data_IF_393672764671
#
_entry.id   IF_393672764671
#
_cell.length_a   1.000
_cell.length_b   1.000
_cell.length_c   1.000
_cell.angle_alpha   90.00
_cell.angle_beta   90.00
_cell.angle_gamma   90.00
#
_symmetry.space_group_name_H-M   'P 1'
#
loop_
_entity.id
_entity.type
_entity.pdbx_description
1 polymer ?
#
# COMPACT_ATOMS: atom_id res chain seq x y z
N UNK A 1 3.11 14.22 -39.24
CA UNK A 1 4.44 14.39 -40.02
C UNK A 1 4.04 15.98 -39.61
N UNK A 2 4.68 16.22 -38.67
CA UNK A 2 5.10 18.39 -38.37
C UNK A 2 6.53 18.09 -37.47
N UNK A 3 7.55 18.18 -38.46
CA UNK A 3 8.64 19.62 -38.09
C UNK A 3 9.52 19.51 -36.77
N UNK A 4 10.68 18.91 -35.85
CA UNK A 4 12.19 19.48 -36.13
C UNK A 4 12.48 20.87 -35.64
N UNK A 5 12.56 20.74 -34.47
CA UNK A 5 13.58 21.83 -34.14
C UNK A 5 14.65 21.06 -33.23
N UNK A 6 16.04 21.18 -33.63
CA UNK A 6 16.98 20.87 -33.02
C UNK A 6 18.16 22.20 -32.87
N UNK A 7 18.59 22.06 -32.01
CA UNK A 7 19.45 22.89 -31.38
C UNK A 7 20.31 23.23 -30.04
N UNK A 8 21.32 22.31 -29.91
CA UNK A 8 22.39 22.38 -29.16
C UNK A 8 22.76 23.32 -27.83
N UNK A 9 23.14 23.15 -27.01
CA UNK A 9 24.37 23.48 -25.88
C UNK A 9 25.08 22.30 -25.67
N UNK A 10 26.04 22.50 -26.27
CA UNK A 10 27.32 21.84 -25.42
C UNK A 10 28.29 22.93 -24.56
N UNK A 11 28.25 22.12 -23.31
CA UNK A 11 29.66 22.66 -22.46
C UNK A 11 30.09 21.80 -21.91
N UNK A 12 31.68 22.20 -22.28
CA UNK A 12 32.72 21.41 -21.75
C UNK A 12 33.56 21.80 -20.21
N UNK A 13 34.01 20.38 -19.86
CA UNK A 13 35.11 20.06 -18.81
C UNK A 13 34.27 21.43 -17.41
N UNK A 14 34.21 20.26 -16.48
CA UNK A 14 34.87 20.08 -15.34
C UNK A 14 35.34 18.58 -14.90
N UNK A 15 36.39 18.49 -14.58
CA UNK A 15 37.32 17.39 -14.40
C UNK A 15 37.38 17.44 -12.90
N UNK A 16 36.19 16.72 -12.12
CA UNK A 16 36.21 16.53 -10.78
C UNK A 16 37.26 15.20 -10.49
N UNK A 17 38.23 15.23 -10.58
CA UNK A 17 38.99 14.20 -9.55
C UNK A 17 37.89 13.76 -8.34
N UNK A 18 38.08 12.80 -7.74
CA UNK A 18 38.47 12.58 -6.82
C UNK A 18 37.33 11.32 -5.78
N UNK A 19 38.00 9.91 -5.07
CA UNK A 19 37.91 9.19 -4.82
C UNK A 19 37.60 7.75 -5.19
N UNK A 20 38.68 7.13 -5.25
CA UNK A 20 37.88 5.83 -5.29
C UNK A 20 37.16 5.16 -4.54
N UNK A 21 35.58 5.23 -4.74
CA UNK A 21 34.37 4.74 -3.79
C UNK A 21 34.34 3.33 -4.47
N UNK A 22 35.25 2.26 -3.36
CA UNK A 22 34.98 1.25 -3.85
C UNK A 22 33.43 0.77 -3.85
N UNK A 23 33.16 0.23 -5.00
CA UNK A 23 31.68 -0.65 -5.32
C UNK A 23 31.78 -1.84 -4.37
N UNK A 24 31.77 -1.22 -2.50
CA UNK A 24 30.74 -2.22 -2.27
C UNK A 24 29.22 -2.10 -3.01
N UNK A 25 28.92 -3.54 -3.57
CA UNK A 25 27.74 -3.66 -4.38
C UNK A 25 26.16 -3.24 -2.98
N UNK A 26 25.86 -2.06 -3.40
CA UNK A 26 24.97 -1.64 -2.44
C UNK A 26 23.78 -2.87 -2.94
N UNK A 27 23.80 -3.86 -2.06
CA UNK A 27 22.95 -4.57 -1.33
C UNK A 27 22.08 -3.93 -0.63
N UNK A 28 20.53 -3.66 -2.02
CA UNK A 28 19.79 -2.99 -1.85
C UNK A 28 18.72 -4.10 -0.82
N UNK A 29 19.50 -4.36 0.81
CA UNK A 29 18.68 -5.04 1.58
C UNK A 29 17.70 -3.79 1.67
N UNK A 30 16.61 -3.45 1.39
CA UNK A 30 15.37 -3.39 1.98
C UNK A 30 15.64 -3.45 3.28
N UNK A 31 16.28 -2.16 4.04
CA UNK A 31 16.21 -2.32 5.78
C UNK A 31 15.29 -2.32 6.48
N UNK A 32 14.46 -3.80 6.13
CA UNK A 32 13.51 -3.52 6.93
C UNK A 32 13.75 -3.52 8.40
N UNK A 33 13.16 -2.20 8.55
CA UNK A 33 13.21 -1.19 9.37
C UNK A 33 13.74 -1.98 10.55
N UNK A 34 14.31 -2.49 11.70
CA UNK A 34 14.34 -3.01 12.98
C UNK A 34 13.21 -2.64 13.33
N UNK A 35 12.06 -3.27 13.80
CA UNK A 35 10.72 -3.27 14.27
C UNK A 35 10.93 -2.33 16.00
N UNK A 36 12.09 -2.60 15.92
CA UNK A 36 12.74 -2.58 17.51
C UNK A 36 12.61 -3.31 18.97
N UNK A 37 11.88 -4.24 18.37
CA UNK A 37 11.30 -5.62 19.19
C UNK A 37 11.99 -6.33 19.20
N UNK A 38 13.14 -6.82 18.88
CA UNK A 38 14.53 -7.76 18.19
C UNK A 38 14.10 -8.96 17.26
N UNK A 39 15.77 -8.88 16.85
CA UNK A 39 15.10 -10.56 15.59
C UNK A 39 14.11 -11.35 15.13
N UNK A 40 14.11 -11.97 16.32
CA UNK A 40 13.08 -12.78 16.70
C UNK A 40 11.85 -12.65 16.29
N UNK A 41 10.99 -11.51 17.04
CA UNK A 41 10.14 -10.70 16.56
C UNK A 41 9.88 -10.40 15.25
N UNK A 42 11.05 -10.06 14.77
CA UNK A 42 10.92 -9.22 13.16
C UNK A 42 10.86 -10.87 12.32
N UNK A 43 11.28 -11.70 11.97
CA UNK A 43 11.07 -13.02 11.31
C UNK A 43 9.63 -13.33 11.75
N UNK A 44 8.77 -13.33 12.97
CA UNK A 44 7.28 -13.85 13.07
C UNK A 44 6.52 -12.64 12.20
N UNK A 45 7.42 -11.33 12.29
CA UNK A 45 6.16 -10.50 11.59
C UNK A 45 6.14 -10.26 10.26
N UNK A 46 7.69 -10.26 9.46
CA UNK A 46 8.39 -10.93 8.29
C UNK A 46 7.42 -11.86 7.58
N UNK A 47 6.97 -13.06 8.48
CA UNK A 47 6.59 -13.98 8.15
C UNK A 47 4.78 -13.77 7.95
N UNK A 48 4.26 -13.25 8.67
CA UNK A 48 3.00 -12.89 8.51
C UNK A 48 2.43 -11.80 8.14
N UNK A 49 3.83 -10.48 7.55
CA UNK A 49 3.20 -9.79 6.83
C UNK A 49 3.13 -10.37 4.87
N UNK A 50 4.57 -11.54 5.03
CA UNK A 50 4.39 -12.29 3.70
C UNK A 50 3.26 -12.57 3.46
N UNK A 51 2.39 -13.49 4.10
CA UNK A 51 1.07 -13.68 3.66
C UNK A 51 0.05 -13.32 3.80
N UNK A 52 0.08 -12.14 4.68
CA UNK A 52 -1.19 -11.13 4.88
C UNK A 52 -0.89 -9.88 3.97
N UNK A 53 0.16 -9.83 3.37
CA UNK A 53 0.24 -8.47 2.01
C UNK A 53 0.01 -9.14 0.64
N UNK A 54 0.78 -10.76 0.68
CA UNK A 54 -0.43 -11.54 -0.32
C UNK A 54 -1.75 -11.45 -0.81
N UNK A 55 -2.38 -11.82 0.58
CA UNK A 55 -3.57 -11.62 0.49
C UNK A 55 -4.26 -10.05 0.18
N UNK A 56 -3.59 -9.65 0.99
CA UNK A 56 -3.98 -7.83 0.61
C UNK A 56 -3.87 -7.57 -0.71
N UNK A 57 -3.13 -7.99 -1.43
CA UNK A 57 -2.59 -7.36 -3.35
C UNK A 57 -3.45 -8.59 -3.84
N UNK A 58 -4.24 -9.71 -3.12
CA UNK A 58 -4.95 -10.38 -4.06
C UNK A 58 -6.67 -9.68 -3.67
N UNK A 59 -7.17 -8.95 -3.25
CA UNK A 59 -8.11 -8.20 -3.42
C UNK A 59 -8.21 -7.33 -4.37
N UNK A 60 -9.59 -7.76 -5.21
CA UNK A 60 -9.87 -7.16 -6.35
C UNK A 60 -9.71 -5.30 -5.87
N UNK A 61 -9.31 -4.41 -6.61
CA UNK A 61 -9.23 -3.35 -6.92
C UNK A 61 -10.77 -2.64 -6.64
N UNK A 62 -10.53 -1.33 -5.05
CA UNK A 62 -12.08 -1.07 -4.97
C UNK A 62 -12.75 -2.58 -3.77
N UNK A 63 -12.55 -3.68 -4.13
CA UNK A 63 -12.71 -4.16 -3.12
C UNK A 63 -12.35 -4.20 -1.37
N UNK A 64 -12.86 -3.04 -0.93
CA UNK A 64 -12.92 -2.00 0.15
C UNK A 64 -13.34 -2.91 1.52
N UNK A 65 -14.12 -4.20 1.74
CA UNK A 65 -14.34 -5.34 2.17
C UNK A 65 -12.92 -6.10 2.80
N UNK A 66 -12.48 -6.53 1.48
CA UNK A 66 -11.76 -7.39 1.46
C UNK A 66 -9.88 -6.53 2.10
N UNK A 67 -9.80 -5.25 1.50
CA UNK A 67 -9.35 -4.80 2.05
C UNK A 67 -8.77 -3.84 3.24
N UNK A 68 -9.97 -3.93 3.91
CA UNK A 68 -10.17 -3.42 5.23
C UNK A 68 -9.93 -4.73 6.10
N UNK A 69 -10.58 -5.89 5.73
CA UNK A 69 -9.93 -6.95 6.08
C UNK A 69 -8.81 -7.58 6.66
N UNK A 70 -8.22 -7.68 5.34
CA UNK A 70 -6.47 -7.40 5.38
C UNK A 70 -5.87 -7.06 6.01
N UNK A 71 -6.08 -5.84 5.92
CA UNK A 71 -5.55 -4.39 6.59
C UNK A 71 -5.48 -4.89 8.15
N UNK A 72 -7.00 -4.98 8.41
CA UNK A 72 -6.55 -5.86 9.82
C UNK A 72 -6.09 -6.98 10.14
N UNK A 73 -5.78 -7.72 9.42
CA UNK A 73 -4.69 -9.30 9.75
C UNK A 73 -3.26 -8.75 9.43
N UNK A 74 -2.66 -7.60 8.89
CA UNK A 74 -1.49 -7.10 8.59
C UNK A 74 -1.65 -6.13 10.07
N UNK A 75 -2.39 -5.61 10.73
CA UNK A 75 -2.28 -5.19 11.91
C UNK A 75 -2.19 -6.31 12.97
N UNK A 76 -2.64 -7.28 12.92
CA UNK A 76 -2.23 -8.27 13.73
C UNK A 76 -0.93 -8.52 14.31
N UNK A 77 -0.60 -8.57 12.81
CA UNK A 77 0.95 -9.01 12.92
C UNK A 77 1.98 -8.25 13.78
N UNK A 78 1.26 -7.00 13.81
CA UNK A 78 1.95 -5.78 14.41
C UNK A 78 1.45 -5.92 16.29
N UNK A 79 0.92 -6.63 16.35
CA UNK A 79 0.75 -6.78 18.07
C UNK A 79 1.34 -7.81 18.39
N UNK A 80 2.31 -8.35 17.97
CA UNK A 80 3.94 -9.19 18.72
C UNK A 80 4.42 -7.78 18.64
N UNK A 81 4.49 -6.87 18.11
CA UNK A 81 5.55 -5.89 18.24
C UNK A 81 4.78 -3.91 18.39
N UNK A 82 4.30 -3.65 19.25
CA UNK A 82 3.41 -2.23 19.32
C UNK A 82 4.37 -0.90 19.28
N UNK A 83 5.66 -1.28 19.30
CA UNK A 83 6.57 -0.07 19.35
C UNK A 83 7.57 0.06 17.64
N UNK A 84 6.81 -1.29 17.03
CA UNK A 84 7.12 -0.96 15.17
C UNK A 84 6.66 0.56 14.75
N UNK A 85 7.57 0.98 14.17
CA UNK A 85 7.44 2.56 13.84
C UNK A 85 6.25 2.39 12.44
N UNK A 86 5.92 1.15 11.46
CA UNK A 86 5.47 0.99 10.49
C UNK A 86 3.76 0.45 11.01
N UNK A 87 3.49 0.39 12.14
CA UNK A 87 2.27 -0.21 12.78
C UNK A 87 1.18 1.15 12.46
N UNK A 88 1.78 2.50 12.29
CA UNK A 88 0.68 3.88 12.73
C UNK A 88 0.58 3.87 11.00
N UNK A 89 1.21 3.53 10.27
CA UNK A 89 1.13 4.13 8.81
C UNK A 89 -0.03 2.77 8.32
N UNK A 90 0.13 1.41 8.68
CA UNK A 90 -1.16 0.22 8.60
C UNK A 90 -2.30 0.59 9.26
N UNK A 91 -1.92 1.35 10.33
CA UNK A 91 -3.58 1.85 11.39
C UNK A 91 -4.46 2.78 10.28
N UNK A 92 -3.39 3.99 10.07
CA UNK A 92 -3.91 4.73 9.25
C UNK A 92 -4.95 4.14 7.90
N UNK A 93 -3.74 3.17 7.15
CA UNK A 93 -4.44 2.81 6.02
C UNK A 93 -5.66 1.74 6.20
N UNK A 94 -5.83 0.90 7.16
CA UNK A 94 -6.41 0.35 7.99
C UNK A 94 -8.18 0.97 7.84
N UNK A 95 -7.88 2.20 8.58
CA UNK A 95 -8.97 2.72 8.67
C UNK A 95 -9.68 3.78 7.73
N UNK A 96 -8.43 4.24 6.62
CA UNK A 96 -9.36 4.46 5.08
C UNK A 96 -9.91 3.20 4.35
N UNK A 97 -9.84 2.19 4.82
CA UNK A 97 -10.32 1.06 3.95
C UNK A 97 -11.49 0.42 4.52
N UNK A 98 -11.55 0.44 5.51
CA UNK A 98 -12.50 0.32 6.48
C UNK A 98 -13.64 1.44 6.58
N UNK A 99 -13.51 2.32 6.22
CA UNK A 99 -14.61 3.80 6.36
C UNK A 99 -14.85 3.53 4.78
N UNK A 100 -14.00 3.26 3.40
CA UNK A 100 -14.67 3.34 2.21
C UNK A 100 -15.21 2.17 2.12
N UNK A 101 -15.30 0.76 2.69
CA UNK A 101 -16.01 -0.53 3.13
C UNK A 101 -17.59 0.09 3.30
N UNK A 102 -17.45 0.51 4.35
CA UNK A 102 -18.37 1.26 5.23
C UNK A 102 -19.48 2.10 4.14
N UNK A 103 -18.94 3.36 3.65
CA UNK A 103 -19.37 4.19 2.52
C UNK A 103 -19.73 3.06 1.64
N UNK A 104 -19.43 2.45 0.69
CA UNK A 104 -19.61 1.51 0.02
C UNK A 104 -21.05 0.29 -0.11
N UNK A 105 -20.34 -0.32 0.63
CA UNK A 105 -21.91 -0.71 1.40
C UNK A 105 -23.22 -0.13 1.75
N UNK A 106 -22.80 1.11 2.03
CA UNK A 106 -24.06 1.66 1.86
C UNK A 106 -24.60 2.60 0.65
N UNK A 107 -23.82 2.89 -0.30
CA UNK A 107 -24.05 3.22 -1.40
C UNK A 107 -24.77 2.30 -1.83
N UNK A 108 -24.33 0.64 -1.98
CA UNK A 108 -24.69 -0.13 -2.90
C UNK A 108 -26.26 -0.39 -2.19
N UNK A 109 -26.50 -0.96 -0.78
CA UNK A 109 -27.76 -1.08 -0.54
C UNK A 109 -28.26 0.06 -0.58
N UNK A 110 -28.36 1.24 -0.54
CA UNK A 110 -29.02 2.53 -0.95
C UNK A 110 -30.04 2.35 -2.32
N UNK A 111 -29.03 2.01 -3.26
CA UNK A 111 -29.13 1.85 -4.97
C UNK A 111 -30.08 0.77 -5.16
N UNK A 112 -29.94 -0.62 -4.81
CA UNK A 112 -30.51 -1.87 -4.57
C UNK A 112 -31.96 -1.52 -3.50
N UNK A 113 -32.06 -0.46 -2.51
CA UNK A 113 -33.17 -0.17 -2.35
C UNK A 113 -34.51 0.86 -2.85
N UNK A 114 -33.69 1.59 -3.76
CA UNK A 114 -33.91 2.17 -4.50
C UNK A 114 -34.44 1.88 -5.71
N UNK A 115 -33.89 1.16 -6.24
CA UNK A 115 -34.27 0.13 -7.41
C UNK A 115 -35.87 -0.88 -7.07
N UNK A 116 -35.46 -1.55 -6.41
CA UNK A 116 -37.11 -2.29 -5.37
C UNK A 116 -38.22 -1.56 -5.37
N UNK A 117 -38.07 -0.30 -4.60
CA UNK A 117 -39.16 0.95 -5.15
C UNK A 117 -39.65 1.20 -5.98
N UNK A 118 -38.70 1.34 -6.93
CA UNK A 118 -39.60 1.62 -8.64
C UNK A 118 -40.06 1.00 -9.08
N UNK A 119 -39.38 -0.44 -8.92
CA UNK A 119 -40.62 -1.90 -9.58
C UNK A 119 -41.92 -2.22 -8.86
N UNK A 120 -41.63 -1.18 -7.20
CA UNK A 120 -43.09 -1.32 -6.59
C UNK A 120 -44.13 -0.80 -7.02
N UNK A 121 -43.53 0.57 -7.36
CA UNK A 121 -44.00 1.72 -7.83
C UNK A 121 -44.78 1.59 -9.27
N UNK A 122 -44.36 0.77 -10.43
CA UNK A 122 -44.79 0.34 -11.33
C UNK A 122 -45.94 -0.91 -12.07
N UNK A 123 -46.00 -1.47 -10.52
CA UNK A 123 -46.78 -2.76 -10.29
C UNK A 123 -48.59 -2.86 -9.89
N UNK A 124 -48.69 -1.55 -9.38
CA UNK A 124 -50.03 -0.77 -8.72
C UNK A 124 -50.50 0.10 -10.14
#
# INVERSE_FOLDING_TARGET
>A
MHVSQALLLAIAGLAAAQTSTTSAAASTSSAAGTSGCGSQIDDIIASCLGTTQTQLDACTTNDWDCMCEQSNNVLTCYNNCPSDPRRNGIDQQNVSYCNAAKAYVYSHISQTVHGIRFDLRESA
#
